data_IF_732632216148
#
_entry.id   IF_732632216148
#
_cell.length_a   1.000
_cell.length_b   1.000
_cell.length_c   1.000
_cell.angle_alpha   90.00
_cell.angle_beta   90.00
_cell.angle_gamma   90.00
#
_symmetry.space_group_name_H-M   'P 1'
#
loop_
_entity.id
_entity.type
_entity.pdbx_description
1 polymer ?
#
# COMPACT_ATOMS: atom_id res chain seq x y z
N UNK A 1 9.07 20.97 -9.54
CA UNK A 1 10.19 20.09 -10.05
C UNK A 1 8.74 18.84 -9.60
N UNK A 2 9.01 17.78 -10.56
CA UNK A 2 8.17 16.67 -9.98
C UNK A 2 8.71 15.44 -8.97
N UNK A 3 8.17 14.69 -8.13
CA UNK A 3 8.87 13.71 -7.42
C UNK A 3 10.05 12.48 -8.02
N UNK A 4 10.01 12.41 -9.00
CA UNK A 4 10.40 11.53 -9.56
C UNK A 4 11.35 12.42 -10.94
N UNK A 5 11.74 13.39 -10.09
CA UNK A 5 13.10 14.40 -10.44
C UNK A 5 14.02 14.06 -9.70
N UNK A 6 13.42 13.69 -8.60
CA UNK A 6 14.53 13.68 -7.68
C UNK A 6 15.25 11.95 -7.77
N UNK A 7 17.04 12.15 -8.06
CA UNK A 7 18.24 11.16 -8.72
C UNK A 7 17.47 9.78 -7.52
N UNK A 8 17.20 10.23 -5.67
CA UNK A 8 17.35 8.98 -5.15
C UNK A 8 16.31 7.86 -5.81
N UNK A 9 15.01 9.06 -6.04
CA UNK A 9 14.08 8.24 -6.38
C UNK A 9 13.79 6.99 -7.69
N UNK A 10 14.54 8.14 -8.89
CA UNK A 10 15.01 7.69 -10.24
C UNK A 10 15.69 6.47 -9.90
N UNK A 11 16.54 6.67 -9.20
CA UNK A 11 17.96 5.50 -8.93
C UNK A 11 16.48 4.17 -8.45
N UNK A 12 16.05 4.42 -7.20
CA UNK A 12 15.61 3.84 -6.67
C UNK A 12 13.98 3.04 -7.63
N UNK A 13 13.67 3.86 -7.90
CA UNK A 13 12.33 3.25 -9.15
C UNK A 13 13.06 2.51 -10.01
N UNK A 14 13.94 2.73 -10.87
CA UNK A 14 14.47 2.03 -11.88
C UNK A 14 14.81 0.51 -11.24
N UNK A 15 15.98 0.22 -10.30
CA UNK A 15 15.83 -0.87 -9.55
C UNK A 15 14.86 -1.44 -9.26
N UNK A 16 14.18 -1.21 -8.54
CA UNK A 16 12.54 -2.06 -8.53
C UNK A 16 11.89 -2.28 -9.25
N UNK A 17 11.85 -1.38 -10.20
CA UNK A 17 10.90 -1.94 -11.93
C UNK A 17 11.80 -2.97 -12.57
N UNK A 18 12.92 -2.79 -12.53
CA UNK A 18 14.10 -4.17 -13.35
C UNK A 18 13.17 -5.28 -12.15
N UNK A 19 13.76 -5.40 -11.30
CA UNK A 19 12.53 -6.47 -10.19
C UNK A 19 11.12 -7.04 -10.37
N UNK A 20 10.53 -6.18 -10.75
CA UNK A 20 9.34 -6.53 -11.13
C UNK A 20 9.27 -6.79 -12.50
N UNK A 21 10.05 -6.37 -13.49
CA UNK A 21 10.38 -6.65 -14.99
C UNK A 21 10.70 -8.57 -14.71
N UNK A 22 11.38 -9.01 -14.23
CA UNK A 22 12.19 -10.14 -13.94
C UNK A 22 11.28 -10.70 -13.22
N UNK A 23 10.28 -10.68 -12.43
CA UNK A 23 9.01 -11.23 -11.68
C UNK A 23 8.10 -11.72 -12.65
N UNK A 24 7.89 -10.76 -13.74
CA UNK A 24 6.78 -10.80 -14.33
C UNK A 24 7.24 -11.74 -15.37
N UNK A 25 8.85 -12.04 -15.72
CA UNK A 25 9.55 -12.77 -16.83
C UNK A 25 9.44 -14.18 -16.32
N UNK A 26 9.28 -14.42 -15.12
CA UNK A 26 9.29 -15.48 -14.41
C UNK A 26 7.46 -15.69 -13.99
N UNK A 27 6.97 -15.21 -14.47
CA UNK A 27 5.22 -15.68 -14.39
C UNK A 27 4.45 -15.36 -13.41
N UNK A 28 5.36 -14.78 -12.69
CA UNK A 28 4.38 -13.80 -11.42
C UNK A 28 3.49 -12.68 -12.62
N UNK A 29 2.24 -12.51 -11.87
CA UNK A 29 1.13 -11.58 -12.28
C UNK A 29 1.07 -9.80 -11.72
N UNK A 30 1.27 -9.03 -12.22
CA UNK A 30 0.98 -7.83 -11.31
C UNK A 30 -0.31 -7.57 -11.06
N UNK A 31 -0.48 -7.29 -9.88
CA UNK A 31 -1.85 -7.24 -9.19
C UNK A 31 -2.12 -5.72 -8.59
N UNK A 32 -1.08 -4.89 -8.25
CA UNK A 32 -1.92 -3.54 -8.23
C UNK A 32 0.02 -3.20 -7.74
N UNK A 33 -0.75 -1.69 -6.98
CA UNK A 33 0.55 -1.00 -6.53
C UNK A 33 0.02 -0.43 -4.86
N UNK A 34 1.62 0.00 -4.35
CA UNK A 34 1.63 0.19 -2.94
C UNK A 34 1.87 1.84 -2.33
N UNK A 35 1.43 2.45 -2.05
CA UNK A 35 2.36 3.50 -1.32
C UNK A 35 2.38 3.61 0.18
N UNK A 36 3.49 3.80 -0.12
CA UNK A 36 4.42 4.48 1.41
C UNK A 36 4.95 5.22 1.82
N UNK A 37 5.34 6.35 3.08
CA UNK A 37 5.94 7.06 3.80
C UNK A 37 4.91 8.19 2.71
N UNK A 38 3.79 7.79 3.23
CA UNK A 38 2.41 9.09 2.47
C UNK A 38 2.58 10.11 3.69
N UNK A 39 2.33 9.87 5.34
CA UNK A 39 2.39 10.74 6.10
C UNK A 39 3.46 11.99 6.17
N UNK A 40 2.66 12.99 6.37
CA UNK A 40 3.39 14.36 6.22
C UNK A 40 4.61 14.69 7.09
N UNK A 41 5.19 14.11 8.25
CA UNK A 41 6.41 14.21 9.17
C UNK A 41 7.26 12.96 8.59
N UNK A 42 6.56 12.24 7.81
CA UNK A 42 7.88 11.07 7.30
C UNK A 42 8.43 11.75 6.22
N UNK A 43 7.30 12.47 5.19
CA UNK A 43 7.66 12.53 3.95
C UNK A 43 8.85 13.93 4.28
N UNK A 44 8.78 15.43 5.23
CA UNK A 44 9.38 16.12 5.53
C UNK A 44 10.95 15.34 6.41
N UNK A 45 10.52 14.38 7.07
CA UNK A 45 11.95 13.65 7.44
C UNK A 45 12.99 12.75 6.54
N UNK A 46 12.32 12.53 5.23
CA UNK A 46 13.19 11.92 3.96
C UNK A 46 13.30 12.95 2.72
N UNK A 47 12.95 14.18 3.18
CA UNK A 47 13.16 15.12 2.39
C UNK A 47 12.16 15.06 0.97
N UNK A 48 11.02 14.02 0.90
CA UNK A 48 10.46 13.57 -0.44
C UNK A 48 8.95 14.45 -0.44
N UNK A 49 8.45 15.27 -1.72
CA UNK A 49 7.50 16.08 -1.76
C UNK A 49 6.17 15.20 -2.14
N UNK A 50 6.13 13.65 -2.17
CA UNK A 50 5.14 12.99 -2.28
C UNK A 50 5.28 11.35 -2.01
N UNK A 51 4.18 10.56 -1.52
CA UNK A 51 4.46 8.96 -0.97
C UNK A 51 5.71 8.20 -1.92
N UNK A 52 6.20 7.63 -2.14
CA UNK A 52 6.97 6.76 -2.56
C UNK A 52 5.93 5.32 -3.37
N UNK A 53 5.88 4.80 -3.76
CA UNK A 53 5.05 3.86 -4.74
C UNK A 53 5.93 2.50 -4.80
N UNK A 54 5.40 1.18 -4.50
CA UNK A 54 6.18 -0.18 -4.64
C UNK A 54 4.95 -0.85 -5.82
N UNK A 55 5.57 -1.97 -6.48
CA UNK A 55 4.60 -2.81 -6.76
C UNK A 55 3.93 -4.15 -5.79
N UNK A 56 2.95 -4.73 -6.50
CA UNK A 56 2.22 -5.35 -5.78
C UNK A 56 2.23 -6.80 -7.14
N UNK A 57 2.16 -8.03 -6.61
CA UNK A 57 2.49 -9.67 -7.70
C UNK A 57 1.87 -10.33 -6.81
N UNK A 58 0.78 -11.20 -7.64
CA UNK A 58 -0.11 -12.32 -6.99
C UNK A 58 0.56 -13.52 -5.90
N UNK A 59 2.09 -13.42 -5.86
CA UNK A 59 3.00 -13.60 -4.98
C UNK A 59 2.89 -13.32 -3.54
N UNK A 60 3.01 -11.96 -3.96
CA UNK A 60 2.78 -11.63 -2.44
C UNK A 60 1.52 -11.22 -1.59
N UNK A 61 0.49 -11.42 -2.11
CA UNK A 61 -1.42 -11.94 -2.14
C UNK A 61 -1.41 -13.06 -1.15
N UNK A 62 -1.94 -13.16 -0.07
CA UNK A 62 -2.53 -14.70 1.08
C UNK A 62 -3.75 -13.56 0.85
N UNK A 63 -4.62 -14.89 1.82
CA UNK A 63 -5.75 -14.86 1.64
C UNK A 63 -5.99 -14.79 3.23
N UNK A 64 -7.10 -13.92 3.31
CA UNK A 64 -7.52 -13.14 4.63
C UNK A 64 -7.80 -14.97 5.67
N UNK A 65 -7.32 -15.00 6.63
CA UNK A 65 -7.51 -16.03 7.68
C UNK A 65 -6.03 -16.61 7.83
N UNK A 66 -5.24 -16.58 6.96
CA UNK A 66 -3.85 -17.09 5.91
C UNK A 66 -3.11 -17.22 7.53
N UNK A 67 -2.30 -17.98 7.94
CA UNK A 67 -0.76 -18.38 8.95
C UNK A 67 -0.06 -17.61 7.70
N UNK A 68 0.90 -16.37 8.36
CA UNK A 68 2.40 -16.04 7.81
C UNK A 68 3.32 -15.98 9.03
N UNK A 69 4.18 -16.79 8.34
CA UNK A 69 5.41 -16.91 9.14
C UNK A 69 6.69 -15.89 9.61
N UNK A 70 6.67 -15.22 10.34
CA UNK A 70 7.21 -14.10 10.42
C UNK A 70 8.75 -14.78 10.92
N UNK A 71 9.36 -16.00 11.35
CA UNK A 71 10.37 -16.21 11.45
C UNK A 71 11.60 -15.73 10.01
N UNK A 72 12.47 -15.04 10.77
CA UNK A 72 13.77 -14.62 9.79
C UNK A 72 13.07 -13.10 9.30
N UNK A 73 12.34 -12.72 9.84
CA UNK A 73 11.65 -11.06 9.84
C UNK A 73 12.40 -10.26 10.92
N UNK A 74 13.04 -8.87 10.36
CA UNK A 74 13.98 -8.50 11.19
C UNK A 74 12.48 -7.24 11.92
N UNK A 75 12.00 -6.61 11.60
CA UNK A 75 11.01 -5.89 11.86
C UNK A 75 9.58 -5.82 11.26
N UNK A 76 9.19 -6.72 11.38
CA UNK A 76 7.50 -7.23 11.09
C UNK A 76 6.59 -5.61 11.52
N UNK A 77 5.57 -5.50 10.34
CA UNK A 77 4.57 -4.95 10.49
C UNK A 77 3.69 -4.93 9.83
N UNK A 78 2.38 -4.66 10.41
CA UNK A 78 0.88 -4.89 10.00
C UNK A 78 0.37 -3.47 10.54
N UNK A 79 0.27 -3.28 8.73
CA UNK A 79 -0.59 -2.06 8.47
C UNK A 79 -1.90 -2.02 7.24
N UNK A 80 -3.37 -1.72 8.61
CA UNK A 80 -4.11 -1.66 7.95
C UNK A 80 -4.99 -0.38 6.90
N UNK A 81 -5.00 -0.61 5.92
CA UNK A 81 -5.30 -0.02 4.85
C UNK A 81 -6.48 0.03 3.85
N UNK A 82 -6.92 1.26 3.06
CA UNK A 82 -7.92 1.19 1.93
C UNK A 82 -7.00 0.32 0.44
N UNK A 83 -7.73 -0.77 -0.15
CA UNK A 83 -7.58 -0.76 -1.00
C UNK A 83 -8.38 0.28 -2.19
N UNK A 84 -8.04 1.14 -2.91
CA UNK A 84 -8.48 1.38 -4.14
C UNK A 84 -9.12 0.34 -5.56
N UNK A 85 -9.77 -0.02 -6.04
CA UNK A 85 -9.42 -0.63 -6.90
C UNK A 85 -9.89 -0.15 -8.57
N UNK A 86 -9.39 -0.19 -9.58
CA UNK A 86 -9.41 0.53 -10.69
C UNK A 86 -10.51 -0.23 -11.55
N UNK A 87 -11.41 0.41 -12.20
CA UNK A 87 -12.51 0.36 -13.31
C UNK A 87 -11.82 0.03 -14.82
N UNK A 88 -11.29 1.44 -14.95
CA UNK A 88 -10.53 1.56 -15.74
C UNK A 88 -9.03 1.63 -16.01
N UNK A 89 -8.03 1.76 -16.78
CA UNK A 89 -7.27 2.40 -16.85
C UNK A 89 -6.75 4.01 -16.76
N UNK A 90 -6.05 4.11 -16.10
CA UNK A 90 -5.89 5.64 -16.44
C UNK A 90 -4.14 5.84 -16.32
N UNK A 91 -4.15 6.67 -17.26
CA UNK A 91 -3.09 7.50 -18.07
C UNK A 91 -2.38 8.72 -17.57
N UNK A 92 -0.92 9.24 -17.11
CA UNK A 92 -1.16 10.09 -16.93
C UNK A 92 -1.61 11.64 -16.93
N UNK A 93 -1.45 12.41 -16.75
CA UNK A 93 -1.81 13.97 -16.37
C UNK A 93 -2.91 13.92 -16.52
N UNK A 94 -4.15 12.86 -16.30
CA UNK A 94 -5.54 12.71 -16.16
C UNK A 94 -6.20 13.75 -14.77
N UNK A 95 -7.00 14.48 -15.14
CA UNK A 95 -7.43 15.28 -14.21
C UNK A 95 -8.45 14.45 -12.72
N UNK A 96 -8.39 15.23 -11.86
CA UNK A 96 -9.43 14.54 -11.15
C UNK A 96 -10.62 13.91 -11.01
N UNK A 97 -11.38 14.06 -12.07
CA UNK A 97 -12.67 13.63 -13.09
C UNK A 97 -12.33 12.58 -13.38
N UNK A 98 -11.71 12.78 -14.29
CA UNK A 98 -11.05 10.97 -15.20
C UNK A 98 -10.65 10.36 -13.95
N UNK A 99 -9.54 10.43 -12.58
CA UNK A 99 -9.04 9.73 -12.10
C UNK A 99 -10.40 9.13 -10.90
N UNK A 100 -11.01 10.15 -11.04
CA UNK A 100 -12.61 9.74 -9.88
C UNK A 100 -13.45 8.15 -10.87
N UNK A 101 -13.44 8.73 -12.33
CA UNK A 101 -14.03 7.71 -13.08
C UNK A 101 -13.49 6.60 -13.28
N UNK A 102 -11.66 6.70 -13.07
CA UNK A 102 -11.50 5.42 -13.24
C UNK A 102 -11.43 4.30 -11.81
N UNK A 103 -11.82 4.50 -10.83
CA UNK A 103 -11.93 4.10 -9.37
C UNK A 103 -13.59 3.19 -9.62
N UNK A 104 -13.29 2.05 -9.54
CA UNK A 104 -14.43 1.23 -9.20
C UNK A 104 -14.79 1.20 -7.94
N UNK A 105 -14.16 1.48 -6.96
CA UNK A 105 -14.57 1.46 -5.37
C UNK A 105 -13.68 1.42 -4.46
N UNK A 106 -14.06 0.71 -3.05
CA UNK A 106 -12.53 0.92 -2.31
C UNK A 106 -13.26 -0.57 -1.64
N UNK A 107 -11.82 -0.90 -0.89
CA UNK A 107 -12.34 -2.31 0.16
C UNK A 107 -10.95 -2.08 1.82
N UNK A 108 -11.41 -2.94 2.35
CA UNK A 108 -10.15 -3.23 3.69
C UNK A 108 -8.65 -3.83 2.75
N UNK A 109 -7.69 -3.46 2.96
CA UNK A 109 -6.49 -4.44 2.74
C UNK A 109 -5.54 -4.17 4.07
N UNK A 110 -4.72 -5.42 4.17
CA UNK A 110 -3.50 -5.15 4.88
C UNK A 110 -2.77 -5.59 4.59
N UNK A 111 -1.28 -4.78 4.72
CA UNK A 111 0.10 -4.59 4.22
C UNK A 111 1.17 -5.53 5.17
N UNK A 112 1.60 -6.47 5.27
CA UNK A 112 2.66 -7.18 5.96
C UNK A 112 3.90 -6.73 5.53
N UNK A 113 5.08 -5.77 5.87
CA UNK A 113 5.86 -5.08 5.18
C UNK A 113 6.77 -5.84 6.52
N UNK A 114 8.46 -5.62 6.04
CA UNK A 114 9.35 -6.11 6.85
C UNK A 114 10.50 -4.70 7.36
N UNK A 115 10.42 -4.01 8.10
CA UNK A 115 11.28 -2.87 7.93
C UNK A 115 12.84 -2.95 8.48
N UNK A 116 13.34 -3.74 7.61
CA UNK A 116 14.72 -4.18 7.85
C UNK A 116 15.65 -3.30 8.57
N UNK A 117 15.05 -2.09 8.14
CA UNK A 117 16.45 -0.48 8.38
C UNK A 117 15.53 0.60 8.34
N UNK A 118 15.35 1.31 9.37
CA UNK A 118 15.11 2.78 9.77
C UNK A 118 15.15 3.31 8.44
N UNK A 119 13.95 4.17 7.79
CA UNK A 119 14.15 4.77 6.90
C UNK A 119 14.84 6.45 7.33
N UNK A 120 16.12 6.69 5.95
CA UNK A 120 16.79 7.74 6.02
C UNK A 120 16.68 8.55 4.77
N UNK A 121 17.07 9.87 4.31
CA UNK A 121 17.02 10.21 3.16
C UNK A 121 18.14 9.66 2.29
N UNK A 122 19.09 9.10 3.09
CA UNK A 122 20.09 8.90 1.93
C UNK A 122 19.94 7.33 1.74
N UNK A 123 19.05 6.65 2.40
CA UNK A 123 18.69 5.44 2.14
C UNK A 123 17.01 5.09 1.42
N UNK A 124 16.88 6.23 1.04
CA UNK A 124 15.79 6.07 -0.02
C UNK A 124 15.78 5.71 -1.06
N UNK A 125 16.72 5.47 -1.91
CA UNK A 125 16.94 4.71 -3.13
C UNK A 125 16.87 3.23 -2.98
N UNK A 126 17.89 2.59 -1.55
CA UNK A 126 17.58 1.38 -1.43
C UNK A 126 16.05 1.08 -0.59
N UNK A 127 15.59 1.62 -0.18
CA UNK A 127 14.36 1.45 0.13
C UNK A 127 13.19 1.01 -0.87
N UNK A 128 13.20 2.47 -1.88
CA UNK A 128 12.38 1.80 -3.31
C UNK A 128 12.87 0.80 -4.08
N UNK A 129 14.58 -0.05 -4.21
CA UNK A 129 14.58 -1.36 -4.64
C UNK A 129 14.24 -2.39 -3.97
N UNK A 130 14.04 -2.53 -2.59
CA UNK A 130 13.49 -3.10 -1.79
C UNK A 130 12.07 -3.59 -1.93
N UNK A 131 11.58 -2.61 -2.88
CA UNK A 131 9.74 -2.24 -2.75
C UNK A 131 9.36 -2.14 -1.40
N UNK A 132 9.84 -0.94 -0.66
CA UNK A 132 9.61 -0.13 0.12
C UNK A 132 8.90 -1.76 1.59
N UNK A 133 10.09 -2.32 1.71
CA UNK A 133 10.08 -3.04 2.81
C UNK A 133 8.65 -4.15 2.75
N UNK A 134 8.02 -4.47 1.48
CA UNK A 134 6.70 -5.10 1.00
C UNK A 134 7.09 -6.47 1.11
N UNK A 135 6.57 -7.26 1.67
CA UNK A 135 6.44 -8.67 1.55
C UNK A 135 5.06 -9.16 1.07
N UNK A 136 3.88 -9.30 2.23
CA UNK A 136 2.52 -9.47 1.72
C UNK A 136 1.65 -8.76 1.81
N UNK A 137 0.54 -8.87 1.18
CA UNK A 137 -0.68 -8.27 0.78
C UNK A 137 -2.40 -8.99 1.18
N UNK A 138 -3.35 -8.69 1.51
CA UNK A 138 -4.32 -9.14 2.01
C UNK A 138 -5.40 -8.68 1.41
N UNK A 139 -6.56 -8.33 0.73
CA UNK A 139 -7.10 -7.52 -0.20
C UNK A 139 -9.11 -8.17 0.18
N UNK A 140 -9.73 -7.43 1.13
CA UNK A 140 -10.86 -7.77 0.96
C UNK A 140 -11.55 -7.28 -0.53
N UNK A 141 -13.03 -7.26 0.05
CA UNK A 141 -13.98 -7.07 -1.07
C UNK A 141 -14.01 -5.73 -1.40
N UNK A 142 -13.98 -5.38 -3.11
CA UNK A 142 -14.40 -3.97 -3.19
C UNK A 142 -15.91 -3.42 -3.00
N UNK A 143 -16.01 -2.73 -2.23
CA UNK A 143 -17.39 -2.16 -2.32
C UNK A 143 -17.62 -1.02 -3.28
N UNK A 144 -18.45 -1.28 -4.37
CA UNK A 144 -18.74 -0.84 -5.77
C UNK A 144 -19.19 0.64 -5.81
N UNK A 145 -20.16 0.61 -4.50
CA UNK A 145 -21.25 1.67 -3.73
C UNK A 145 -20.60 3.00 -3.74
N UNK A 146 -18.81 2.68 -3.87
CA UNK A 146 -18.02 3.74 -3.11
C UNK A 146 -17.06 4.47 -4.41
N UNK A 147 -17.15 3.92 -5.35
CA UNK A 147 -17.01 4.62 -6.88
C UNK A 147 -16.45 6.21 -6.29
N UNK A 148 -15.67 6.64 -7.05
CA UNK A 148 -14.69 7.66 -6.73
C UNK A 148 -14.04 8.06 -5.41
N UNK A 149 -13.54 6.70 -4.77
CA UNK A 149 -13.15 6.10 -3.45
C UNK A 149 -13.48 7.22 -2.43
N UNK A 150 -14.93 7.45 -2.30
CA UNK A 150 -15.49 7.97 -1.21
C UNK A 150 -15.09 6.80 0.05
N UNK A 151 -15.00 8.21 1.12
CA UNK A 151 -14.45 7.16 2.30
C UNK A 151 -15.61 7.79 3.78
N UNK A 152 -16.83 8.27 3.55
CA UNK A 152 -17.42 9.04 4.12
C UNK A 152 -18.37 7.81 4.64
N UNK A 153 -18.64 8.35 6.27
CA UNK A 153 -19.19 6.96 7.26
C UNK A 153 -18.54 5.79 7.29
N UNK A 154 -17.09 5.49 7.18
CA UNK A 154 -16.27 4.46 6.95
C UNK A 154 -15.61 4.42 8.66
N UNK A 155 -15.39 3.26 9.46
CA UNK A 155 -14.35 3.23 10.27
C UNK A 155 -14.01 2.10 10.14
N UNK A 156 -12.59 2.75 10.73
CA UNK A 156 -11.28 1.49 10.77
C UNK A 156 -11.33 1.06 12.06
N UNK A 157 -11.12 -0.20 12.42
CA UNK A 157 -11.29 -0.92 13.57
C UNK A 157 -9.87 -1.96 13.64
N UNK A 158 -9.12 -1.87 14.47
CA UNK A 158 -7.65 -2.73 14.44
C UNK A 158 -7.93 -3.40 15.95
N UNK A 159 -7.95 -5.11 15.32
CA UNK A 159 -7.76 -5.94 16.37
C UNK A 159 -6.08 -6.85 16.91
N UNK A 160 -5.71 -6.62 17.94
CA UNK A 160 -4.16 -7.47 17.68
C UNK A 160 -4.64 -8.49 18.99
N UNK A 161 -4.34 -10.07 19.27
CA UNK A 161 -4.63 -11.02 20.13
C UNK A 161 -5.66 -10.82 20.48
N UNK A 162 -7.15 -10.66 18.95
CA UNK A 162 -8.76 -10.21 19.95
C UNK A 162 -8.56 -9.03 20.20
N UNK A 163 -8.17 -8.18 20.95
CA UNK A 163 -8.01 -7.18 21.39
C UNK A 163 -8.49 -6.20 20.62
N UNK A 164 -9.35 -4.99 20.54
CA UNK A 164 -9.25 -3.89 19.72
C UNK A 164 -8.31 -3.14 20.44
N UNK A 165 -7.49 -2.37 19.41
CA UNK A 165 -6.08 -1.62 19.72
C UNK A 165 -6.52 -0.35 19.19
N UNK A 166 -7.11 -0.23 18.77
CA UNK A 166 -7.05 0.93 17.82
C UNK A 166 -8.44 1.10 16.90
N UNK A 167 -9.05 2.48 16.43
CA UNK A 167 -10.23 2.66 16.13
C UNK A 167 -10.42 4.02 15.67
N UNK A 168 -10.81 4.50 14.23
CA UNK A 168 -10.53 5.37 13.38
C UNK A 168 -11.67 5.91 12.49
N UNK A 169 -11.96 6.93 12.71
CA UNK A 169 -12.74 7.44 11.47
C UNK A 169 -12.46 8.94 10.21
N UNK A 170 -11.44 8.89 10.78
CA UNK A 170 -10.02 9.77 10.01
C UNK A 170 -8.87 8.75 9.10
N UNK A 171 -9.65 7.80 7.84
CA UNK A 171 -9.32 7.34 7.48
C UNK A 171 -7.96 7.95 6.33
N UNK A 172 -8.37 9.05 5.75
CA UNK A 172 -7.42 9.63 5.20
C UNK A 172 -6.48 10.82 6.09
N UNK A 173 -6.32 10.43 7.15
CA UNK A 173 -5.45 11.61 8.20
C UNK A 173 -4.02 11.63 7.67
N UNK A 174 -3.48 10.34 7.83
CA UNK A 174 -2.23 9.76 7.48
C UNK A 174 -1.43 9.62 5.98
N UNK A 175 -2.76 9.27 5.15
CA UNK A 175 -2.41 8.89 3.90
C UNK A 175 -2.99 9.49 2.82
N UNK A 176 -3.59 11.16 3.10
CA UNK A 176 -4.08 11.87 2.22
C UNK A 176 -5.21 11.56 1.28
N UNK A 177 -5.50 11.93 0.27
CA UNK A 177 -6.67 12.26 -0.61
C UNK A 177 -6.78 10.85 -1.49
N UNK A 178 -7.39 10.16 -1.48
CA UNK A 178 -7.04 8.52 -2.22
C UNK A 178 -7.39 9.14 -3.31
N UNK A 179 -7.87 10.13 -4.39
CA UNK A 179 -8.12 10.26 -5.66
C UNK A 179 -6.55 10.80 -6.24
N UNK A 180 -6.11 12.13 -4.72
CA UNK A 180 -5.03 12.49 -5.02
C UNK A 180 -3.82 11.42 -5.54
N UNK A 181 -4.05 10.24 -4.49
CA UNK A 181 -2.73 8.99 -4.64
C UNK A 181 -2.87 8.35 -6.01
N UNK A 182 -4.65 7.95 -6.22
CA UNK A 182 -4.47 7.49 -7.80
C UNK A 182 -4.04 8.07 -8.89
N UNK A 183 -3.94 9.73 -8.77
CA UNK A 183 -2.81 10.06 -9.97
C UNK A 183 -1.43 9.91 -9.72
N UNK A 184 -1.13 10.56 -8.62
CA UNK A 184 0.38 10.44 -8.32
C UNK A 184 0.96 9.49 -8.47
N UNK A 185 0.40 8.10 -8.50
CA UNK A 185 0.91 6.54 -8.96
C UNK A 185 0.57 6.47 -10.49
N UNK A 186 -0.50 7.44 -11.10
CA UNK A 186 -0.90 6.85 -12.65
C UNK A 186 0.37 7.92 -13.25
N UNK A 187 1.18 8.97 -12.84
CA UNK A 187 1.78 9.90 -13.35
C UNK A 187 3.34 9.26 -13.07
N UNK A 188 3.73 9.15 -11.82
CA UNK A 188 4.71 8.37 -11.43
C UNK A 188 5.01 6.81 -12.17
N UNK A 189 3.81 5.98 -12.69
CA UNK A 189 4.50 4.74 -13.31
C UNK A 189 4.38 5.17 -14.46
N UNK A 190 3.92 6.57 -15.76
CA UNK A 190 4.48 6.65 -16.90
C UNK A 190 5.70 7.43 -16.69
N UNK A 191 6.22 8.37 -15.92
CA UNK A 191 7.50 8.60 -15.96
C UNK A 191 8.59 7.53 -16.27
N UNK A 192 8.19 5.83 -15.31
CA UNK A 192 8.91 5.33 -15.57
C UNK A 192 8.54 4.22 -17.20
N UNK A 193 7.55 4.17 -17.58
CA UNK A 193 7.02 3.27 -18.69
C UNK A 193 6.23 2.20 -18.40
N UNK A 194 5.70 2.33 -17.05
CA UNK A 194 4.55 1.54 -16.78
C UNK A 194 2.94 2.06 -16.58
N UNK A 195 2.25 1.64 -16.21
CA UNK A 195 0.96 2.02 -16.75
C UNK A 195 -0.21 1.85 -15.18
N UNK A 196 -0.99 2.65 -14.85
CA UNK A 196 -2.03 2.05 -14.18
C UNK A 196 -3.07 1.59 -14.70
N UNK A 197 -3.72 0.12 -14.63
CA UNK A 197 -4.10 -0.77 -15.53
C UNK A 197 -6.05 -0.59 -14.67
N UNK A 198 -6.74 -0.99 -15.75
CA UNK A 198 -8.09 -1.92 -15.09
C UNK A 198 -8.06 -3.11 -14.61
N UNK A 199 -8.38 -3.51 -13.35
CA UNK A 199 -8.26 -4.52 -12.34
C UNK A 199 -6.95 -4.52 -11.80
N UNK A 200 -5.79 -3.75 -11.64
CA UNK A 200 -5.24 -2.84 -10.57
C UNK A 200 -6.23 -2.68 -9.13
N UNK A 201 -5.41 -2.79 -8.69
CA UNK A 201 -6.22 -2.19 -7.34
C UNK A 201 -4.36 -1.10 -6.23
N UNK A 202 -4.47 -0.14 -5.95
CA UNK A 202 -3.86 0.35 -4.94
C UNK A 202 -3.93 0.06 -3.38
N UNK A 203 -3.10 -0.05 -2.43
CA UNK A 203 -3.47 0.32 -1.25
C UNK A 203 -2.13 1.52 -1.10
N UNK A 204 -3.44 2.34 0.08
CA UNK A 204 -2.84 3.46 0.40
C UNK A 204 -1.68 4.15 1.28
N UNK A 205 -1.44 3.25 2.04
CA UNK A 205 -0.64 3.20 3.33
C UNK A 205 -1.74 3.67 4.57
N UNK A 206 -1.04 3.44 5.70
CA UNK A 206 -1.66 2.64 7.32
C UNK A 206 -2.73 3.64 7.37
N UNK A 207 -4.00 3.51 7.56
CA UNK A 207 -5.03 4.40 8.26
C UNK A 207 -4.77 4.61 9.44
N UNK A 208 -4.02 4.49 10.51
CA UNK A 208 -3.59 4.54 11.67
C UNK A 208 -1.98 3.87 11.96
N UNK A 209 -1.05 4.76 12.79
CA UNK A 209 0.32 4.63 12.81
C UNK A 209 0.69 2.87 12.96
N UNK A 210 1.24 2.76 11.95
CA UNK A 210 1.91 1.02 11.87
C UNK A 210 2.01 0.44 13.07
N UNK A 211 1.70 -0.93 13.34
CA UNK A 211 1.79 -1.97 14.13
C UNK A 211 2.74 -2.82 14.10
N UNK A 212 3.48 -2.58 15.14
CA UNK A 212 5.11 -3.62 15.27
C UNK A 212 4.78 -4.49 15.77
N UNK A 213 5.08 -5.90 14.91
CA UNK A 213 5.15 -7.02 15.37
C UNK A 213 5.80 -7.99 16.73
N UNK A 214 5.47 -8.38 17.74
CA UNK A 214 6.78 -8.95 18.15
C UNK A 214 6.03 -10.28 18.62
N UNK A 215 6.81 -11.09 19.14
CA UNK A 215 6.96 -12.97 19.64
C UNK A 215 5.22 -13.20 20.52
N UNK A 216 5.01 -11.96 20.98
CA UNK A 216 3.42 -12.53 21.42
C UNK A 216 2.69 -12.39 20.81
N UNK A 217 2.30 -11.90 19.06
CA UNK A 217 1.62 -11.49 18.45
C UNK A 217 1.05 -12.93 17.28
N UNK A 218 0.25 -13.41 17.58
CA UNK A 218 -0.65 -14.78 17.44
C UNK A 218 -1.67 -13.88 16.10
N UNK A 219 -1.79 -12.72 16.04
CA UNK A 219 -3.19 -12.76 14.73
C UNK A 219 -3.48 -10.92 15.19
N UNK A 220 -3.50 -10.53 14.15
CA UNK A 220 -4.20 -9.38 13.71
C UNK A 220 -5.56 -9.33 12.59
N UNK A 221 -6.58 -8.48 13.42
CA UNK A 221 -7.33 -7.98 12.16
C UNK A 221 -7.74 -6.80 12.50
N UNK A 222 -8.52 -6.12 10.63
CA UNK A 222 -9.12 -4.94 10.13
C UNK A 222 -10.04 -5.28 9.93
N UNK A 223 -10.87 -4.35 10.77
CA UNK A 223 -12.10 -4.08 9.85
C UNK A 223 -12.38 -2.93 9.34
N UNK A 224 -13.30 -2.20 8.27
CA UNK A 224 -13.71 -1.34 7.71
C UNK A 224 -15.04 -1.65 7.67
N UNK A 225 -15.60 -1.14 8.19
CA UNK A 225 -16.56 -1.10 8.76
C UNK A 225 -17.56 0.11 7.81
N UNK A 226 -18.88 -0.14 6.82
CA UNK A 226 -19.34 -1.78 7.21
C UNK A 226 -19.09 -2.28 5.78
N UNK A 227 -17.65 -2.33 5.16
CA UNK A 227 -17.73 -2.90 3.83
C UNK A 227 -17.07 -4.46 4.06
N UNK A 228 -16.06 -4.87 5.08
CA UNK A 228 -15.51 -5.79 5.78
C UNK A 228 -14.57 -6.23 6.52
N UNK A 229 -13.94 -7.27 6.53
CA UNK A 229 -13.36 -7.40 7.45
C UNK A 229 -12.11 -8.51 7.06
N UNK A 230 -11.06 -8.39 7.55
CA UNK A 230 -9.39 -9.25 6.98
C UNK A 230 -9.10 -9.72 8.25
N UNK A 231 -8.52 -10.36 8.05
CA UNK A 231 -7.42 -11.09 9.40
C UNK A 231 -6.23 -11.74 8.97
N UNK A 232 -4.80 -12.14 9.84
CA UNK A 232 -4.34 -12.79 9.41
C UNK A 232 -3.39 -13.28 10.84
N UNK A 233 -3.03 -14.80 10.96
CA UNK A 233 -2.37 -15.52 12.15
C UNK A 233 -0.92 -15.29 11.62
N UNK A 234 -0.27 -15.43 12.36
CA UNK A 234 1.39 -15.65 12.65
C UNK A 234 2.04 -16.42 13.61
N UNK A 235 3.15 -17.19 12.82
CA UNK A 235 4.32 -17.80 13.07
C UNK A 235 5.32 -17.42 13.08
N UNK A 236 6.18 -17.88 14.45
CA UNK A 236 7.43 -17.24 14.71
C UNK A 236 8.61 -18.62 14.62
N UNK A 237 7.96 -19.86 14.45
CA UNK A 237 9.24 -20.65 14.07
C UNK A 237 8.99 -21.41 12.78
#
# INVERSE_FOLDING_TARGET
>A
MKPWDDPRIRRGMEAQLKTLRARRAAGEQSIGWKVGFGAPAIMQQLGISAPLVGFLTDRARVESGATVSLAGWNKPVFEPEIAVHMGADLRAGGDREAAKGAIAGIGPAIELADLERPPQPDTLDVILADNIYQRHVVVGPCDRSRVGARVDGLTGRIFRRGAEVAKTTELTANTGDPVGLVRHVADLLAAFGEQLKAGHFIITGSVVPPLFLGPADDSARYELDPIGSLSVRFSHS
#
